data_IF_576920590013
#
_entry.id   IF_576920590013
#
_cell.length_a   1.000
_cell.length_b   1.000
_cell.length_c   1.000
_cell.angle_alpha   90.00
_cell.angle_beta   90.00
_cell.angle_gamma   90.00
#
_symmetry.space_group_name_H-M   'P 1'
#
loop_
_entity.id
_entity.type
_entity.pdbx_description
1 polymer ?
#
# COMPACT_ATOMS: atom_id res chain seq x y z
N UNK A 1 20.45 -16.35 3.62
CA UNK A 1 20.53 -14.74 3.82
C UNK A 1 20.52 -14.46 4.95
N UNK A 2 21.49 -13.72 5.61
CA UNK A 2 22.14 -13.61 6.56
C UNK A 2 21.29 -12.09 7.70
N UNK A 3 20.94 -11.89 8.74
CA UNK A 3 19.93 -11.06 9.29
C UNK A 3 20.69 -10.30 9.31
N UNK A 4 20.59 -8.69 9.30
CA UNK A 4 21.67 -7.75 9.47
C UNK A 4 21.30 -7.00 10.51
N UNK A 5 21.87 -7.31 11.90
CA UNK A 5 21.43 -6.00 12.78
C UNK A 5 22.79 -4.64 12.97
N UNK A 6 22.12 -4.00 13.40
CA UNK A 6 22.94 -2.57 13.44
C UNK A 6 22.62 -1.90 14.70
N UNK A 7 23.21 -0.89 14.72
CA UNK A 7 22.75 -0.17 16.00
C UNK A 7 21.14 0.87 15.38
N UNK A 8 20.98 1.01 14.48
CA UNK A 8 19.93 1.32 14.15
C UNK A 8 18.72 0.98 13.56
N UNK A 9 18.34 -0.46 13.27
CA UNK A 9 17.93 -1.36 12.85
C UNK A 9 18.15 -3.27 12.68
N UNK A 10 17.30 -3.95 13.08
CA UNK A 10 17.16 -5.13 12.10
C UNK A 10 16.33 -5.27 11.09
N UNK A 11 17.14 -5.61 10.20
CA UNK A 11 16.76 -6.13 9.28
C UNK A 11 16.72 -7.92 8.76
N UNK A 12 15.47 -8.98 8.60
CA UNK A 12 15.52 -9.96 8.67
C UNK A 12 15.62 -10.24 7.45
N UNK A 13 15.96 -9.49 5.92
CA UNK A 13 15.84 -9.90 4.51
C UNK A 13 15.12 -11.47 4.33
N UNK A 14 13.75 -10.85 4.72
CA UNK A 14 12.27 -11.85 4.08
C UNK A 14 12.64 -13.08 5.12
N UNK A 15 13.05 -12.92 6.11
CA UNK A 15 13.12 -14.23 7.26
C UNK A 15 12.32 -14.42 8.36
N UNK A 16 11.66 -15.18 9.23
CA UNK A 16 10.82 -14.54 10.46
C UNK A 16 11.46 -14.87 11.40
N UNK A 17 10.42 -14.04 12.49
CA UNK A 17 10.65 -14.13 13.00
C UNK A 17 9.71 -14.90 14.48
N UNK A 18 9.90 -16.18 15.18
CA UNK A 18 9.14 -16.94 16.06
C UNK A 18 8.61 -16.41 16.91
N UNK A 19 7.41 -16.06 17.09
CA UNK A 19 6.66 -16.37 18.67
C UNK A 19 7.01 -14.63 19.16
N UNK A 20 6.78 -13.77 17.92
CA UNK A 20 7.17 -12.53 18.70
C UNK A 20 5.77 -11.56 19.00
N UNK A 21 5.95 -10.68 20.48
CA UNK A 21 5.12 -10.03 20.57
C UNK A 21 5.07 -8.48 20.54
N UNK A 22 4.79 -7.90 19.81
CA UNK A 22 4.88 -6.46 19.57
C UNK A 22 4.10 -5.43 20.40
N UNK A 23 4.23 -4.65 20.92
CA UNK A 23 3.38 -3.40 21.46
C UNK A 23 4.19 -2.10 21.39
N UNK A 24 3.20 -1.11 20.77
CA UNK A 24 3.03 -0.33 20.48
C UNK A 24 4.18 0.43 19.17
N UNK A 25 3.82 -1.14 18.22
CA UNK A 25 4.75 -0.61 17.20
C UNK A 25 4.18 0.10 15.94
N UNK A 26 5.53 0.68 15.32
CA UNK A 26 5.17 1.72 14.16
C UNK A 26 5.40 1.23 12.94
N UNK A 27 4.39 1.93 12.23
CA UNK A 27 4.49 1.57 10.54
C UNK A 27 5.47 2.20 9.74
N UNK A 28 6.28 1.75 8.97
CA UNK A 28 7.33 3.08 8.44
C UNK A 28 5.96 3.32 6.86
N UNK A 29 5.75 4.60 7.34
CA UNK A 29 5.06 5.35 6.32
C UNK A 29 6.38 6.08 5.35
N UNK A 30 5.74 6.08 3.45
CA UNK A 30 6.57 6.67 2.84
C UNK A 30 5.27 7.82 1.85
N UNK A 31 5.88 8.38 1.12
CA UNK A 31 4.89 9.53 0.08
C UNK A 31 5.42 9.06 -1.47
N UNK A 32 5.23 8.17 -1.85
CA UNK A 32 5.06 7.71 -3.61
C UNK A 32 4.53 9.28 -4.14
N UNK A 33 4.92 10.07 -4.86
CA UNK A 33 4.75 10.47 -6.01
C UNK A 33 3.93 9.68 -7.21
N UNK A 34 2.80 10.70 -8.06
CA UNK A 34 2.47 9.55 -9.07
C UNK A 34 3.62 10.55 -10.40
N UNK A 35 3.41 9.60 -11.48
CA UNK A 35 4.63 10.48 -12.33
C UNK A 35 4.34 10.03 -13.48
N UNK A 36 4.28 10.81 -14.83
CA UNK A 36 3.47 10.08 -15.78
C UNK A 36 2.13 9.41 -15.94
N UNK A 37 0.96 9.16 -14.78
CA UNK A 37 -0.07 8.37 -14.62
C UNK A 37 1.06 7.12 -13.85
N UNK A 38 1.73 6.89 -13.60
CA UNK A 38 2.36 5.72 -12.63
C UNK A 38 2.58 6.20 -11.39
N UNK A 39 2.05 5.08 -10.46
CA UNK A 39 2.36 5.32 -8.97
C UNK A 39 2.95 3.75 -8.54
N UNK A 40 4.42 3.98 -7.87
CA UNK A 40 5.08 2.69 -7.67
C UNK A 40 5.02 2.54 -6.13
N UNK A 41 4.29 1.71 -5.48
CA UNK A 41 4.33 1.07 -4.08
C UNK A 41 5.20 -0.05 -3.65
N UNK A 42 6.63 0.05 -2.99
CA UNK A 42 7.44 -0.38 -2.95
C UNK A 42 7.41 -0.92 -1.36
N UNK A 43 6.68 -2.18 -1.45
CA UNK A 43 6.90 -2.49 0.44
C UNK A 43 8.01 -3.07 1.04
N UNK A 44 9.23 -2.91 0.23
CA UNK A 44 10.35 -3.06 0.98
C UNK A 44 10.71 -1.20 1.42
N UNK A 45 10.05 -0.57 1.01
CA UNK A 45 10.21 0.51 1.88
C UNK A 45 9.41 1.26 2.74
N UNK A 46 7.88 0.45 2.58
CA UNK A 46 6.97 0.95 4.34
C UNK A 46 5.70 -0.18 4.02
N UNK A 47 5.10 0.27 4.30
CA UNK A 47 4.27 -0.29 4.81
C UNK A 47 2.75 0.50 4.79
N UNK A 48 2.89 2.18 5.25
CA UNK A 48 1.75 2.84 4.67
C UNK A 48 2.17 4.11 3.47
N UNK A 49 1.46 3.74 2.45
CA UNK A 49 1.93 4.70 1.46
C UNK A 49 0.97 6.32 1.67
N UNK A 50 1.17 7.43 2.08
CA UNK A 50 0.58 8.29 1.82
C UNK A 50 0.71 8.95 0.28
N UNK A 51 -0.50 9.18 -0.10
CA UNK A 51 -0.11 9.75 -1.94
C UNK A 51 -1.19 11.01 -1.92
N UNK A 52 -0.22 11.92 -2.25
CA UNK A 52 -1.20 12.99 -2.67
C UNK A 52 -1.61 12.88 -4.15
N UNK A 53 -3.12 12.72 -4.21
CA UNK A 53 -3.82 12.23 -5.67
C UNK A 53 -3.99 13.68 -6.47
N UNK A 54 -3.04 14.05 -6.93
CA UNK A 54 -3.09 15.18 -7.78
C UNK A 54 -2.78 15.35 -9.18
N UNK A 55 -3.10 13.71 -9.56
CA UNK A 55 -3.03 13.43 -11.23
C UNK A 55 -3.72 11.87 -10.90
N UNK A 56 -4.33 11.75 -12.31
CA UNK A 56 -4.47 10.56 -12.15
C UNK A 56 -3.83 9.67 -12.67
N UNK A 57 -4.06 8.40 -11.80
CA UNK A 57 -2.73 7.11 -11.77
C UNK A 57 -3.61 5.91 -12.79
N UNK A 58 -3.07 6.09 -14.30
CA UNK A 58 -2.64 5.39 -14.79
C UNK A 58 -2.44 3.55 -14.68
N UNK A 59 -1.44 3.79 -14.05
CA UNK A 59 -0.58 2.25 -13.78
C UNK A 59 -0.20 2.38 -12.50
N UNK A 60 -0.89 1.47 -11.77
CA UNK A 60 -0.56 1.48 -10.79
C UNK A 60 0.50 -0.18 -10.40
N UNK A 61 1.58 0.22 -9.97
CA UNK A 61 2.57 -1.13 -9.96
C UNK A 61 2.54 -1.18 -7.88
N UNK A 62 2.10 -2.23 -7.94
CA UNK A 62 2.63 -2.58 -6.35
C UNK A 62 3.97 -3.43 -6.62
N UNK A 63 5.33 -3.37 -5.97
CA UNK A 63 6.45 -4.05 -5.69
C UNK A 63 6.97 -4.60 -4.70
N UNK A 64 7.65 -6.00 -5.01
CA UNK A 64 8.53 -6.09 -3.81
C UNK A 64 7.60 -6.78 -2.64
N UNK A 65 6.11 -7.70 -2.94
CA UNK A 65 5.29 -8.54 -1.67
C UNK A 65 6.62 -9.47 -1.09
N UNK A 66 6.33 -9.88 0.13
CA UNK A 66 6.60 -10.90 0.84
C UNK A 66 6.65 -12.16 -0.92
N UNK A 67 7.88 -13.23 -0.21
CA UNK A 67 7.82 -13.97 -1.04
C UNK A 67 6.43 -15.50 -1.17
N UNK A 68 6.36 -16.24 -1.98
CA UNK A 68 5.55 -16.99 -1.99
C UNK A 68 5.34 -17.45 -0.46
N UNK A 69 4.34 -18.10 -0.30
CA UNK A 69 3.95 -19.09 0.73
C UNK A 69 3.98 -18.36 2.19
N UNK A 70 4.17 -16.93 2.24
CA UNK A 70 4.17 -16.15 2.98
C UNK A 70 2.57 -14.43 2.65
N UNK A 71 1.80 -14.78 3.95
CA UNK A 71 1.07 -13.14 3.32
C UNK A 71 1.56 -12.09 3.81
N UNK A 72 1.26 -10.52 2.52
CA UNK A 72 1.98 -9.70 3.33
C UNK A 72 0.37 -8.46 3.00
N UNK A 73 0.36 -7.39 3.77
CA UNK A 73 -0.77 -6.26 3.58
C UNK A 73 0.20 -4.81 3.46
N UNK A 74 -0.56 -3.62 3.11
CA UNK A 74 -0.32 -2.27 3.24
C UNK A 74 -1.27 -1.87 2.99
N UNK A 75 -1.34 -0.51 3.63
CA UNK A 75 -2.13 0.57 3.75
C UNK A 75 -1.81 1.78 2.59
N UNK A 76 -2.84 2.34 1.98
CA UNK A 76 -2.70 3.38 0.91
C UNK A 76 -3.56 4.27 1.52
N UNK A 77 -2.93 5.43 1.45
CA UNK A 77 -3.90 6.67 1.92
C UNK A 77 -3.97 7.51 0.55
N UNK A 78 -4.95 8.16 0.17
CA UNK A 78 -4.90 9.24 -0.73
C UNK A 78 -5.74 10.33 -0.37
N UNK A 79 -4.94 11.48 -0.34
CA UNK A 79 -5.15 13.27 -0.17
C UNK A 79 -5.79 13.43 -1.30
N UNK A 80 -7.03 14.32 -1.41
CA UNK A 80 -7.64 14.85 -2.59
C UNK A 80 -7.58 16.35 -2.88
N UNK A 81 -7.57 16.47 -3.99
CA UNK A 81 -6.44 17.83 -4.68
C UNK A 81 -7.70 18.67 -5.16
N UNK A 82 -9.07 18.81 -4.29
CA UNK A 82 -9.80 19.34 -5.52
C UNK A 82 -10.69 19.05 -6.10
N UNK A 83 -10.22 18.19 -7.03
CA UNK A 83 -10.38 17.49 -8.50
C UNK A 83 -10.97 16.25 -8.44
N UNK A 84 -11.97 15.58 -9.24
CA UNK A 84 -12.00 14.30 -9.39
C UNK A 84 -10.91 13.53 -10.31
N UNK A 85 -10.03 12.40 -9.72
CA UNK A 85 -9.18 11.33 -10.02
C UNK A 85 -10.07 10.21 -10.14
N UNK A 86 -9.61 9.46 -11.67
CA UNK A 86 -9.47 7.92 -11.72
C UNK A 86 -8.07 7.19 -11.32
N UNK A 87 -8.42 6.43 -10.55
CA UNK A 87 -7.07 5.52 -10.39
C UNK A 87 -7.75 4.00 -10.71
N UNK A 88 -6.29 3.47 -11.89
CA UNK A 88 -6.60 2.11 -12.67
C UNK A 88 -6.00 1.36 -11.35
N UNK A 89 -6.55 0.61 -10.84
CA UNK A 89 -6.52 -0.34 -9.73
C UNK A 89 -5.36 -1.71 -10.16
N UNK A 90 -5.72 -2.02 -11.66
CA UNK A 90 -4.53 -2.73 -12.37
C UNK A 90 -5.62 -4.17 -12.30
N UNK A 91 -5.62 -5.20 -12.99
CA UNK A 91 -6.17 -6.89 -13.00
C UNK A 91 -6.10 -7.34 -11.83
N UNK A 92 -4.81 -7.33 -10.91
CA UNK A 92 -4.58 -8.19 -9.84
C UNK A 92 -5.28 -7.26 -8.70
N UNK A 93 -5.97 -6.29 -8.75
CA UNK A 93 -6.43 -5.42 -7.25
C UNK A 93 -8.40 -6.24 -7.69
N UNK A 94 -8.53 -6.91 -6.37
CA UNK A 94 -10.11 -7.52 -6.64
C UNK A 94 -10.68 -6.61 -5.20
N UNK A 95 -12.05 -5.61 -5.90
CA UNK A 95 -13.14 -5.37 -4.91
C UNK A 95 -13.91 -6.33 -4.53
N UNK A 96 -14.56 -5.80 -3.61
CA UNK A 96 -16.08 -6.27 -3.75
C UNK A 96 -16.99 -6.46 -4.17
N UNK A 97 -17.74 -7.78 -4.63
CA UNK A 97 -19.02 -7.50 -6.05
C UNK A 97 -17.95 -6.57 -7.15
N UNK A 98 -16.39 -6.96 -7.32
CA UNK A 98 -15.80 -6.18 -8.73
C UNK A 98 -16.23 -5.15 -9.04
N UNK A 99 -16.26 -4.16 -8.04
CA UNK A 99 -16.80 -2.80 -8.05
C UNK A 99 -15.84 -1.57 -7.22
N UNK A 100 -14.73 -1.14 -7.86
CA UNK A 100 -13.80 0.01 -7.41
C UNK A 100 -14.75 1.02 -6.38
N UNK A 101 -13.83 1.49 -5.48
CA UNK A 101 -14.31 2.75 -4.51
C UNK A 101 -14.38 4.01 -5.92
N UNK A 102 -15.31 4.44 -5.50
CA UNK A 102 -15.75 6.35 -5.77
C UNK A 102 -14.71 7.23 -4.80
N UNK A 103 -13.77 7.69 -5.77
CA UNK A 103 -12.65 8.48 -4.56
C UNK A 103 -13.07 9.58 -4.43
N UNK A 104 -13.05 10.15 -2.84
CA UNK A 104 -12.94 11.56 -2.35
C UNK A 104 -12.77 12.63 -3.44
N UNK A 105 -13.35 13.70 -3.77
CA UNK A 105 -12.44 14.54 -4.68
C UNK A 105 -12.67 16.02 -3.39
N UNK A 106 -13.08 16.49 -2.71
CA UNK A 106 -13.11 17.18 -1.69
C UNK A 106 -11.71 17.61 -1.31
N UNK A 107 -11.14 18.74 -1.80
CA UNK A 107 -9.68 18.85 -1.32
C UNK A 107 -9.61 19.05 0.02
N UNK A 108 -7.84 18.25 0.08
CA UNK A 108 -7.83 18.10 1.60
C UNK A 108 -8.27 16.65 2.50
N UNK A 109 -9.87 16.03 1.59
CA UNK A 109 -9.93 15.36 2.27
C UNK A 109 -9.33 13.71 1.59
N UNK A 110 -8.94 12.98 3.15
CA UNK A 110 -8.59 11.61 3.04
C UNK A 110 -9.56 10.04 2.88
N UNK A 111 -8.89 9.61 1.67
CA UNK A 111 -9.38 8.38 1.70
C UNK A 111 -8.25 6.80 2.63
N UNK A 112 -8.70 6.25 2.78
CA UNK A 112 -7.90 5.08 3.69
C UNK A 112 -8.08 3.22 2.77
N UNK A 113 -7.51 2.87 2.33
CA UNK A 113 -7.36 1.77 1.72
C UNK A 113 -6.29 0.64 2.17
N UNK A 114 -6.61 -1.07 2.27
CA UNK A 114 -6.18 -1.80 2.98
C UNK A 114 -5.96 -3.09 1.62
N UNK A 115 -5.02 -3.27 1.41
CA UNK A 115 -3.93 -4.37 1.01
C UNK A 115 -3.75 -5.29 1.07
N UNK A 116 -4.37 -6.36 0.61
CA UNK A 116 -3.89 -7.70 1.42
C UNK A 116 -3.80 -8.90 -0.07
N UNK A 117 -2.97 -9.64 0.14
CA UNK A 117 -2.16 -10.83 -0.58
C UNK A 117 -1.36 -12.18 0.31
N UNK A 118 -2.33 -13.38 -0.38
CA UNK A 118 -1.53 -14.18 0.32
C UNK A 118 -0.71 -15.04 -0.75
N UNK A 119 -0.31 -14.84 -2.05
CA UNK A 119 -0.09 -15.11 -3.24
C UNK A 119 1.34 -14.29 -3.47
N UNK A 120 1.95 -13.88 -3.48
CA UNK A 120 3.20 -13.21 -3.38
C UNK A 120 2.77 -11.82 -4.24
N UNK A 121 1.70 -11.35 -4.28
CA UNK A 121 0.82 -10.39 -4.93
C UNK A 121 1.02 -10.63 -6.81
N UNK A 122 0.20 -11.92 -6.57
CA UNK A 122 -0.54 -12.37 -7.60
C UNK A 122 -1.58 -11.66 -7.90
N UNK A 123 -2.51 -12.15 -6.63
CA UNK A 123 -3.77 -11.09 -6.23
C UNK A 123 -3.79 -10.28 -4.86
N UNK A 124 -3.98 -9.17 -5.86
CA UNK A 124 -4.54 -8.14 -4.04
C UNK A 124 -6.14 -8.50 -3.72
N UNK A 125 -6.23 -8.53 -2.80
CA UNK A 125 -7.78 -7.70 -2.00
C UNK A 125 -8.07 -6.46 -1.76
N UNK A 126 -8.74 -5.63 -2.39
CA UNK A 126 -8.58 -4.05 -1.61
C UNK A 126 -9.61 -4.32 -0.70
N UNK A 127 -9.87 -3.63 0.32
CA UNK A 127 -10.19 -2.89 1.33
C UNK A 127 -10.78 -1.47 1.33
N UNK A 128 -11.84 -1.07 1.80
CA UNK A 128 -11.65 0.34 1.77
C UNK A 128 -12.44 0.38 3.59
N UNK A 129 -11.23 1.26 3.97
CA UNK A 129 -11.25 1.51 5.51
C UNK A 129 -11.58 2.48 6.09
N UNK A 130 -12.09 3.89 5.23
CA UNK A 130 -12.44 4.63 5.59
C UNK A 130 -12.81 6.26 4.41
N UNK A 131 -13.22 6.79 4.29
CA UNK A 131 -13.31 8.02 2.94
C UNK A 131 -13.98 9.47 3.10
N UNK A 132 -13.66 10.32 2.94
CA UNK A 132 -13.79 11.70 3.27
C UNK A 132 -13.52 11.76 4.52
N UNK A 133 -12.49 11.48 5.38
CA UNK A 133 -12.31 12.18 6.22
C UNK A 133 -11.22 13.79 6.22
#
# INVERSE_FOLDING_TARGET
MAVKISSHRVDMQDSRIDQALLKDYGEIKTAPAISAGTLTLNLTTGNVFEVDLNAAVTTLTISNPSPTGNACSFTLIFTADGTARAVTWGASVSWPSATAPTLTSTNGKKDFFSFYTSNAGTNWYGFIDGQNF
#
